data_IF_236182529550
#
_entry.id   IF_236182529550
#
_cell.length_a   1.000
_cell.length_b   1.000
_cell.length_c   1.000
_cell.angle_alpha   90.00
_cell.angle_beta   90.00
_cell.angle_gamma   90.00
#
_symmetry.space_group_name_H-M   'P 1'
#
loop_
_entity.id
_entity.type
_entity.pdbx_description
1 polymer ?
#
# COMPACT_ATOMS: atom_id res chain seq x y z
N UNK A 1 34.57 25.27 -28.05
CA UNK A 1 33.42 25.99 -28.36
C UNK A 1 32.46 24.61 -28.96
N UNK A 2 32.46 23.40 -28.22
CA UNK A 2 31.47 22.93 -28.30
C UNK A 2 30.40 22.27 -27.24
N UNK A 3 28.89 23.24 -27.94
CA UNK A 3 28.14 22.96 -27.57
C UNK A 3 27.36 21.61 -27.51
N UNK A 4 27.58 20.30 -26.73
CA UNK A 4 26.97 19.25 -26.69
C UNK A 4 25.33 19.60 -27.04
N UNK A 5 24.73 19.20 -27.96
CA UNK A 5 23.51 18.98 -28.18
C UNK A 5 22.86 18.01 -27.39
N UNK A 6 22.01 18.73 -26.04
CA UNK A 6 20.85 17.58 -25.58
C UNK A 6 20.05 17.35 -26.74
N UNK A 7 19.55 16.02 -26.55
CA UNK A 7 18.53 15.38 -26.97
C UNK A 7 17.63 14.77 -25.84
N UNK A 8 17.11 15.63 -25.81
CA UNK A 8 15.90 15.50 -24.51
C UNK A 8 14.80 14.94 -25.51
N UNK A 9 13.64 14.01 -24.89
CA UNK A 9 12.74 13.34 -25.39
C UNK A 9 11.40 14.53 -25.63
N UNK A 10 11.02 15.08 -27.07
CA UNK A 10 9.90 15.93 -26.76
C UNK A 10 8.86 15.41 -26.32
N UNK A 11 8.74 16.89 -25.48
CA UNK A 11 7.31 16.44 -24.35
C UNK A 11 7.83 16.62 -22.63
N UNK A 12 9.17 16.49 -23.00
CA UNK A 12 9.99 16.26 -21.40
C UNK A 12 10.21 17.94 -21.16
N UNK A 13 9.46 17.78 -19.63
CA UNK A 13 10.23 19.60 -19.07
C UNK A 13 10.89 19.62 -18.06
N UNK A 14 12.18 19.54 -17.89
CA UNK A 14 12.93 19.90 -17.08
C UNK A 14 12.25 20.91 -16.14
N UNK A 15 12.36 20.71 -14.70
CA UNK A 15 11.96 20.81 -13.33
C UNK A 15 13.22 21.50 -12.79
N UNK A 16 13.32 23.00 -12.66
CA UNK A 16 14.45 23.79 -11.57
C UNK A 16 14.37 22.86 -10.12
N UNK A 17 15.71 22.83 -9.90
CA UNK A 17 16.08 22.86 -8.61
C UNK A 17 14.83 23.65 -7.19
N UNK A 18 14.33 24.77 -7.64
CA UNK A 18 12.73 25.15 -6.85
C UNK A 18 11.26 24.96 -7.30
N UNK A 19 11.78 24.09 -8.45
CA UNK A 19 10.26 23.76 -8.77
C UNK A 19 10.18 22.06 -8.32
N UNK A 20 11.59 21.40 -8.06
CA UNK A 20 11.39 20.49 -7.87
C UNK A 20 10.85 20.69 -6.29
N UNK A 21 11.47 21.60 -5.09
CA UNK A 21 11.37 21.70 -3.76
C UNK A 21 10.09 22.15 -3.75
N UNK A 22 9.60 22.61 -4.51
CA UNK A 22 7.83 23.24 -4.39
C UNK A 22 7.44 22.23 -4.90
N UNK A 23 7.50 21.69 -5.52
CA UNK A 23 6.18 19.99 -5.76
C UNK A 23 6.47 18.91 -4.07
N UNK A 24 7.87 19.24 -3.58
CA UNK A 24 8.76 18.02 -2.57
C UNK A 24 7.80 18.73 -1.49
N UNK A 25 7.43 20.47 -1.09
CA UNK A 25 6.87 20.99 -0.25
C UNK A 25 5.16 20.96 -0.27
N UNK A 26 4.92 20.88 -1.27
CA UNK A 26 2.97 20.58 -2.08
C UNK A 26 2.45 19.22 -1.85
N UNK A 27 3.58 18.38 -1.61
CA UNK A 27 2.98 16.92 -1.33
C UNK A 27 2.65 16.54 -2.79
N UNK A 28 2.62 16.98 -4.12
CA UNK A 28 2.41 16.60 -5.06
C UNK A 28 3.23 15.40 -5.97
N UNK A 29 4.29 15.11 -5.56
CA UNK A 29 4.93 14.37 -5.57
C UNK A 29 5.25 12.80 -4.23
N UNK A 30 4.29 12.85 -3.19
CA UNK A 30 3.92 11.62 -2.91
C UNK A 30 2.93 10.40 -3.11
N UNK A 31 2.42 11.14 -4.30
CA UNK A 31 1.61 9.78 -5.23
C UNK A 31 3.05 9.40 -6.08
N UNK A 32 4.31 10.01 -6.33
CA UNK A 32 5.29 9.19 -7.32
C UNK A 32 5.93 8.55 -6.38
N UNK A 33 5.78 9.07 -4.78
CA UNK A 33 6.92 7.89 -3.82
C UNK A 33 6.01 6.55 -3.78
N UNK A 34 4.63 6.29 -3.27
CA UNK A 34 3.60 5.27 -4.12
C UNK A 34 4.01 4.31 -5.16
N UNK A 35 4.89 5.09 -6.36
CA UNK A 35 5.44 4.66 -7.31
C UNK A 35 6.81 4.17 -7.55
N UNK A 36 7.83 3.50 -6.46
CA UNK A 36 8.94 3.23 -6.24
C UNK A 36 10.29 3.86 -6.53
N UNK A 37 9.88 5.45 -6.03
CA UNK A 37 11.29 6.13 -6.09
C UNK A 37 11.34 6.61 -4.71
N UNK A 38 12.46 6.01 -3.96
CA UNK A 38 12.63 6.78 -2.30
C UNK A 38 13.44 8.13 -2.49
N UNK A 39 12.78 8.77 -2.64
CA UNK A 39 13.30 10.82 -2.85
C UNK A 39 13.51 11.27 -1.80
N UNK A 40 13.44 10.78 -0.49
CA UNK A 40 13.93 10.80 0.62
C UNK A 40 15.60 10.40 1.28
N UNK A 41 16.36 9.54 0.21
CA UNK A 41 17.30 8.76 0.49
C UNK A 41 18.33 10.34 -0.59
N UNK A 42 18.70 11.00 0.07
CA UNK A 42 19.54 11.99 -0.90
C UNK A 42 20.18 11.09 -1.55
N UNK A 43 21.20 10.00 -0.92
CA UNK A 43 22.18 9.61 -2.63
C UNK A 43 21.68 8.87 -3.37
N UNK A 44 19.89 8.12 -3.02
CA UNK A 44 19.23 7.08 -4.37
C UNK A 44 18.65 8.00 -4.75
N UNK A 45 17.96 8.88 -4.62
CA UNK A 45 17.64 9.94 -5.96
C UNK A 45 18.41 10.95 -6.80
N UNK A 46 19.77 10.89 -6.15
CA UNK A 46 20.86 12.15 -6.79
C UNK A 46 21.60 10.50 -7.43
N UNK A 47 21.45 9.76 -7.20
CA UNK A 47 22.44 8.66 -7.65
C UNK A 47 21.71 7.98 -8.75
N UNK A 48 20.47 7.59 -8.82
CA UNK A 48 19.55 7.72 -9.85
C UNK A 48 20.03 8.84 -10.82
N UNK A 49 19.64 10.37 -10.20
CA UNK A 49 19.29 11.29 -11.74
C UNK A 49 20.77 11.55 -12.03
N UNK A 50 21.64 11.46 -11.45
CA UNK A 50 23.32 11.27 -11.49
C UNK A 50 23.48 10.03 -12.55
N UNK A 51 22.90 8.65 -12.68
CA UNK A 51 22.85 7.66 -13.28
C UNK A 51 22.00 8.00 -15.11
N UNK A 52 20.64 8.63 -14.66
CA UNK A 52 20.33 8.68 -15.85
C UNK A 52 20.47 10.52 -16.25
N UNK A 53 21.36 10.95 -16.03
CA UNK A 53 21.89 12.31 -16.69
C UNK A 53 23.21 11.99 -17.33
N UNK A 54 24.18 10.95 -16.41
CA UNK A 54 25.80 10.93 -16.75
C UNK A 54 26.05 8.99 -16.94
N UNK A 55 25.19 9.08 -16.69
CA UNK A 55 25.42 7.29 -16.87
C UNK A 55 26.20 6.57 -18.07
N UNK A 56 27.88 6.31 -18.01
CA UNK A 56 28.48 6.50 -18.81
C UNK A 56 27.71 5.02 -19.56
N UNK A 57 27.88 5.23 -20.77
CA UNK A 57 27.51 4.29 -21.93
C UNK A 57 28.29 2.90 -22.20
N UNK A 58 29.52 2.75 -20.71
CA UNK A 58 30.25 2.00 -21.46
C UNK A 58 30.69 0.88 -20.38
N UNK A 59 28.95 0.63 -20.03
CA UNK A 59 28.93 -0.96 -19.32
C UNK A 59 28.62 -2.34 -20.19
N UNK A 60 29.12 -2.80 -21.00
CA UNK A 60 28.10 -3.98 -21.71
C UNK A 60 27.60 -4.40 -20.48
N UNK A 61 26.27 -4.47 -20.97
CA UNK A 61 25.24 -4.85 -19.85
C UNK A 61 25.50 -6.60 -20.30
N UNK A 62 26.03 -7.41 -19.13
CA UNK A 62 25.88 -8.87 -19.78
C UNK A 62 24.55 -9.46 -20.38
N UNK A 63 24.51 -9.76 -21.46
CA UNK A 63 23.29 -10.15 -21.90
C UNK A 63 22.52 -10.64 -21.01
N UNK A 64 21.25 -10.07 -20.72
CA UNK A 64 20.56 -10.95 -19.82
C UNK A 64 20.24 -12.25 -20.49
N UNK A 65 19.93 -13.28 -19.54
CA UNK A 65 19.71 -14.50 -19.15
C UNK A 65 18.34 -14.78 -20.62
N UNK A 66 18.85 -15.47 -21.75
CA UNK A 66 17.90 -15.88 -22.63
C UNK A 66 16.67 -16.52 -21.69
N UNK A 67 16.27 -16.71 -20.89
CA UNK A 67 15.67 -17.27 -20.11
C UNK A 67 14.65 -16.57 -19.57
N UNK A 68 13.07 -16.75 -19.11
CA UNK A 68 11.93 -16.44 -18.45
C UNK A 68 11.44 -17.27 -18.51
N UNK A 69 10.30 -16.97 -16.87
CA UNK A 69 9.34 -18.23 -16.21
C UNK A 69 10.17 -18.49 -14.69
N UNK A 70 9.70 -19.71 -14.72
CA UNK A 70 9.79 -20.62 -13.63
C UNK A 70 11.29 -21.48 -13.61
N UNK A 71 12.28 -21.19 -12.77
CA UNK A 71 13.56 -22.13 -12.54
C UNK A 71 13.80 -22.78 -11.42
N UNK A 72 14.27 -23.48 -11.06
CA UNK A 72 14.68 -24.46 -9.34
C UNK A 72 16.46 -24.59 -9.69
N UNK A 73 16.92 -24.28 -9.11
CA UNK A 73 18.64 -24.13 -9.09
C UNK A 73 18.69 -24.22 -7.66
N UNK A 74 19.92 -25.20 -7.61
CA UNK A 74 20.19 -25.92 -5.88
C UNK A 74 18.91 -25.61 -5.14
N UNK A 75 17.65 -25.95 -5.77
CA UNK A 75 16.93 -26.25 -4.21
C UNK A 75 16.25 -25.22 -4.45
N UNK A 76 16.71 -23.51 -5.26
CA UNK A 76 15.61 -22.57 -4.73
C UNK A 76 15.15 -22.53 -6.09
N UNK A 77 13.95 -21.94 -5.87
CA UNK A 77 12.84 -21.68 -6.59
C UNK A 77 12.93 -20.00 -7.25
N UNK A 78 12.98 -19.76 -8.23
CA UNK A 78 13.18 -18.43 -8.98
C UNK A 78 12.24 -18.35 -9.82
N UNK A 79 11.62 -17.16 -10.09
CA UNK A 79 10.48 -16.24 -11.43
C UNK A 79 11.48 -15.30 -12.19
N UNK A 80 11.82 -15.70 -13.38
CA UNK A 80 12.93 -14.68 -14.66
C UNK A 80 11.45 -13.95 -14.94
N UNK A 81 11.63 -12.65 -15.05
CA UNK A 81 10.62 -11.47 -16.07
C UNK A 81 10.58 -11.84 -17.43
N UNK A 82 9.51 -11.77 -17.66
CA UNK A 82 9.01 -11.85 -19.44
C UNK A 82 10.07 -10.76 -20.26
N UNK A 83 9.98 -9.85 -19.50
CA UNK A 83 10.51 -8.32 -20.25
C UNK A 83 11.77 -8.12 -20.07
N UNK A 84 12.19 -8.74 -19.08
CA UNK A 84 13.84 -8.36 -18.57
C UNK A 84 14.36 -9.40 -18.54
N UNK A 85 14.50 -10.75 -18.54
CA UNK A 85 15.02 -11.61 -18.11
C UNK A 85 15.71 -11.85 -16.89
N UNK A 86 15.09 -11.10 -15.93
CA UNK A 86 15.86 -11.24 -14.66
C UNK A 86 15.09 -11.48 -13.98
N UNK A 87 15.67 -11.77 -12.18
CA UNK A 87 14.50 -12.67 -11.00
C UNK A 87 14.19 -11.41 -10.44
N UNK A 88 12.88 -12.08 -10.49
CA UNK A 88 11.94 -10.90 -9.52
C UNK A 88 11.95 -11.09 -8.10
N UNK A 89 11.86 -10.05 -7.67
CA UNK A 89 11.36 -9.43 -5.74
C UNK A 89 10.56 -9.37 -5.30
N UNK A 90 10.16 -8.92 -4.59
CA UNK A 90 8.92 -8.65 -3.71
C UNK A 90 7.52 -9.74 -3.70
N UNK A 91 6.67 -9.03 -3.50
CA UNK A 91 4.93 -9.46 -3.40
C UNK A 91 4.84 -9.52 -5.21
N UNK A 92 4.41 -10.25 -6.05
CA UNK A 92 4.66 -10.67 -7.10
C UNK A 92 2.97 -11.37 -7.27
N UNK A 93 2.44 -11.01 -8.43
CA UNK A 93 0.96 -12.01 -9.24
C UNK A 93 1.87 -12.46 -10.56
N UNK A 94 1.38 -14.06 -10.52
CA UNK A 94 2.05 -14.53 -11.95
C UNK A 94 0.60 -15.65 -12.37
N UNK A 95 0.82 -15.78 -13.22
CA UNK A 95 -0.53 -16.33 -13.84
C UNK A 95 -2.04 -16.60 -12.97
N UNK A 96 -2.20 -15.51 -12.47
CA UNK A 96 -3.62 -15.28 -11.63
C UNK A 96 -3.25 -15.37 -10.02
N UNK A 97 -2.00 -16.12 -9.55
CA UNK A 97 -1.93 -16.27 -8.04
C UNK A 97 -0.51 -15.16 -7.62
N UNK A 98 -0.78 -15.23 -6.12
CA UNK A 98 0.30 -14.54 -5.56
C UNK A 98 1.56 -15.13 -5.02
N UNK A 99 2.59 -14.46 -4.94
CA UNK A 99 3.61 -15.28 -4.76
C UNK A 99 4.90 -14.12 -4.08
N UNK A 100 5.60 -14.52 -3.21
CA UNK A 100 6.40 -13.39 -2.68
C UNK A 100 7.92 -14.07 -2.84
N UNK A 101 8.90 -13.11 -3.03
CA UNK A 101 10.93 -13.48 -3.56
C UNK A 101 11.44 -12.70 -2.52
N UNK A 102 12.14 -13.21 -1.80
CA UNK A 102 13.70 -12.13 -1.18
C UNK A 102 13.89 -11.28 -1.90
N UNK A 103 14.77 -11.06 -1.36
CA UNK A 103 15.86 -9.41 -2.10
C UNK A 103 17.01 -10.26 -2.99
N UNK A 104 17.04 -12.11 -2.91
CA UNK A 104 17.90 -12.48 -4.01
C UNK A 104 16.96 -13.06 -4.75
N UNK A 105 15.57 -12.83 -4.94
CA UNK A 105 14.90 -13.68 -5.99
C UNK A 105 14.64 -14.26 -5.58
N UNK A 106 14.48 -15.23 -4.52
CA UNK A 106 13.93 -16.81 -3.72
C UNK A 106 12.75 -16.82 -3.61
N UNK A 107 11.41 -17.69 -4.03
CA UNK A 107 10.48 -17.88 -3.49
C UNK A 107 10.49 -18.28 -2.39
N UNK A 108 9.65 -17.63 -1.35
CA UNK A 108 9.27 -17.82 0.02
C UNK A 108 8.17 -18.67 0.08
N UNK A 109 8.49 -19.77 0.70
CA UNK A 109 7.14 -20.76 0.82
C UNK A 109 5.93 -20.18 2.42
N UNK A 110 5.20 -20.67 3.10
CA UNK A 110 4.33 -20.72 3.85
C UNK A 110 4.42 -18.93 4.35
N UNK A 111 3.94 -18.28 2.93
CA UNK A 111 3.52 -16.82 3.03
C UNK A 111 1.70 -16.21 3.05
N UNK A 112 1.37 -16.26 4.25
CA UNK A 112 -0.07 -15.43 4.38
C UNK A 112 0.06 -14.43 3.07
N UNK A 113 -1.08 -14.22 2.37
CA UNK A 113 -1.59 -13.47 1.33
C UNK A 113 -2.77 -12.93 1.12
N UNK A 114 -3.43 -12.41 1.42
CA UNK A 114 -4.21 -11.48 1.75
C UNK A 114 -4.68 -10.13 0.32
N UNK A 115 -5.59 -9.86 0.25
CA UNK A 115 -5.94 -8.33 -1.05
C UNK A 115 -6.53 -7.54 0.71
N UNK A 116 -6.76 -6.51 -0.14
CA UNK A 116 -7.83 -5.61 0.25
C UNK A 116 -8.42 -4.66 -0.77
N UNK A 117 -10.06 -4.35 -0.54
CA UNK A 117 -10.87 -3.85 -1.21
C UNK A 117 -12.11 -3.02 -0.85
N UNK A 118 -12.49 -2.39 -1.64
CA UNK A 118 -13.61 -1.40 -1.19
C UNK A 118 -15.03 -1.46 -2.37
N UNK A 119 -15.70 -0.68 -1.96
CA UNK A 119 -16.58 -0.25 -3.52
C UNK A 119 -15.79 -0.13 -5.27
N UNK A 120 -14.39 0.13 -5.07
CA UNK A 120 -13.98 0.30 -6.67
C UNK A 120 -14.01 -1.37 -6.96
N UNK A 121 -13.90 -2.43 -6.66
CA UNK A 121 -13.82 -3.98 -6.65
C UNK A 121 -15.24 -4.43 -7.05
N UNK A 122 -15.74 -4.45 -8.11
CA UNK A 122 -17.19 -4.87 -8.01
C UNK A 122 -17.20 -6.37 -8.71
N UNK A 123 -17.42 -7.55 -8.22
CA UNK A 123 -18.21 -8.80 -9.84
C UNK A 123 -16.76 -9.90 -9.08
N UNK A 124 -15.51 -9.59 -7.87
CA UNK A 124 -15.30 -10.59 -7.60
C UNK A 124 -15.60 -12.12 -7.14
N UNK A 125 -14.64 -12.82 -8.24
CA UNK A 125 -15.47 -14.58 -7.80
C UNK A 125 -14.31 -14.67 -6.96
N UNK A 126 -15.22 -14.56 -5.07
CA UNK A 126 -14.94 -15.10 -4.04
C UNK A 126 -14.14 -16.42 -3.77
N UNK A 127 -14.46 -17.64 -4.87
CA UNK A 127 -14.00 -19.03 -5.08
C UNK A 127 -12.88 -19.30 -5.69
N UNK A 128 -12.94 -18.49 -6.09
CA UNK A 128 -11.56 -18.42 -7.51
C UNK A 128 -10.66 -17.68 -6.81
N UNK A 129 -10.68 -16.31 -6.38
CA UNK A 129 -10.02 -15.94 -4.98
C UNK A 129 -9.11 -16.73 -4.21
N UNK A 130 -9.80 -17.08 -3.55
CA UNK A 130 -9.78 -18.47 -2.52
C UNK A 130 -8.65 -19.27 -2.97
N UNK A 131 -8.91 -20.00 -3.75
CA UNK A 131 -8.47 -20.84 -4.66
C UNK A 131 -7.41 -20.36 -5.49
N UNK A 132 -6.67 -19.47 -5.48
CA UNK A 132 -5.40 -18.57 -6.26
C UNK A 132 -4.61 -18.56 -5.02
N UNK A 133 -4.64 -18.67 -3.43
CA UNK A 133 -3.61 -18.73 -2.27
C UNK A 133 -3.91 -17.73 -1.87
N UNK A 134 -5.09 -16.83 -1.59
CA UNK A 134 -5.52 -15.82 -1.14
C UNK A 134 -5.93 -16.38 0.80
N UNK A 135 -6.00 -15.89 1.36
CA UNK A 135 -5.69 -16.52 2.86
C UNK A 135 -6.95 -15.63 3.17
N UNK A 136 -7.01 -14.20 3.45
CA UNK A 136 -7.71 -12.76 4.26
C UNK A 136 -7.88 -11.85 3.12
N UNK A 137 -8.97 -10.74 3.71
CA UNK A 137 -9.18 -9.72 2.84
C UNK A 137 -9.64 -8.67 4.40
N UNK A 138 -8.97 -7.45 3.58
CA UNK A 138 -8.96 -6.54 4.61
C UNK A 138 -10.15 -5.42 3.40
N UNK A 139 -11.65 -5.20 3.85
CA UNK A 139 -12.29 -4.47 3.45
C UNK A 139 -12.88 -3.27 3.90
N UNK A 140 -13.09 -1.76 3.39
CA UNK A 140 -13.21 -0.92 3.35
C UNK A 140 -14.66 -1.05 3.98
N UNK A 141 -15.19 -1.02 5.49
CA UNK A 141 -16.43 -0.45 6.26
C UNK A 141 -16.77 0.52 5.91
N UNK A 142 -15.92 1.50 5.72
CA UNK A 142 -16.65 3.35 5.48
C UNK A 142 -15.61 3.73 4.76
N UNK A 143 -15.95 5.56 4.88
CA UNK A 143 -15.06 6.37 5.16
C UNK A 143 -15.69 7.80 5.51
N UNK A 144 -14.93 8.65 6.08
CA UNK A 144 -15.33 10.27 6.19
C UNK A 144 -15.37 11.08 5.08
N UNK A 145 -15.89 11.73 4.39
CA UNK A 145 -16.25 12.76 3.60
C UNK A 145 -15.40 13.82 3.43
N UNK A 146 -14.38 14.25 2.19
CA UNK A 146 -13.04 14.99 2.43
C UNK A 146 -13.88 17.02 2.47
N UNK A 147 -15.79 16.82 2.61
CA UNK A 147 -16.02 18.28 2.60
C UNK A 147 -16.12 18.31 4.67
N UNK A 148 -16.51 19.81 4.40
CA UNK A 148 -16.47 20.44 5.64
C UNK A 148 -17.72 19.59 6.98
N UNK A 149 -18.50 19.38 5.94
CA UNK A 149 -19.66 18.43 6.79
C UNK A 149 -19.32 17.19 7.38
N UNK A 150 -17.98 16.27 6.59
CA UNK A 150 -17.75 15.28 7.07
C UNK A 150 -18.32 13.91 8.02
N UNK A 151 -19.22 13.95 6.67
CA UNK A 151 -20.27 13.05 7.12
C UNK A 151 -19.69 11.54 7.01
N UNK A 152 -20.15 11.10 7.69
CA UNK A 152 -19.83 9.07 7.91
C UNK A 152 -20.32 8.54 6.81
N UNK A 153 -19.92 7.47 5.91
CA UNK A 153 -20.44 7.01 4.90
C UNK A 153 -20.13 5.26 4.93
N UNK A 154 -20.83 4.38 5.28
CA UNK A 154 -20.96 3.03 4.83
C UNK A 154 -20.37 2.64 3.68
N UNK A 155 -19.50 2.58 3.15
CA UNK A 155 -18.87 1.74 2.11
C UNK A 155 -20.08 0.52 1.58
N UNK A 156 -20.78 1.16 0.20
CA UNK A 156 -21.75 0.30 -0.57
C UNK A 156 -21.81 -1.23 -0.50
N UNK A 157 -20.31 -1.39 -0.73
CA UNK A 157 -19.75 -3.29 -1.09
C UNK A 157 -19.46 -3.53 0.03
N UNK A 158 -19.71 -3.10 1.32
CA UNK A 158 -18.76 -3.52 2.17
C UNK A 158 -20.22 -4.84 2.73
N UNK A 159 -21.15 -4.70 2.38
CA UNK A 159 -22.29 -6.23 2.93
C UNK A 159 -21.73 -7.18 2.04
N UNK A 160 -21.78 -6.95 0.86
CA UNK A 160 -21.33 -8.19 -0.18
C UNK A 160 -20.30 -8.70 -0.30
N UNK A 161 -19.02 -7.57 -0.04
CA UNK A 161 -17.67 -7.99 0.09
C UNK A 161 -17.31 -9.06 1.32
N UNK A 162 -17.92 -8.44 2.78
CA UNK A 162 -17.96 -9.09 3.75
C UNK A 162 -18.41 -10.87 4.03
N UNK A 163 -20.28 -10.56 3.27
CA UNK A 163 -20.79 -12.03 2.94
C UNK A 163 -19.70 -13.04 2.25
N UNK A 164 -19.67 -12.64 1.19
CA UNK A 164 -19.25 -13.23 0.26
C UNK A 164 -17.50 -14.21 0.41
N UNK A 165 -16.70 -13.21 1.15
CA UNK A 165 -15.25 -13.29 1.24
C UNK A 165 -15.90 -14.66 2.54
N UNK A 166 -17.36 -13.96 3.76
CA UNK A 166 -16.80 -15.17 4.53
C UNK A 166 -17.21 -16.47 4.33
N UNK A 167 -18.11 -16.78 3.28
CA UNK A 167 -18.38 -17.87 2.15
C UNK A 167 -17.78 -18.32 1.53
N UNK A 168 -16.85 -17.60 0.87
CA UNK A 168 -15.66 -18.20 0.53
C UNK A 168 -14.24 -19.02 1.46
N UNK A 169 -14.82 -18.75 2.67
CA UNK A 169 -13.56 -19.36 4.16
C UNK A 169 -12.21 -18.51 4.00
N UNK A 170 -12.52 -17.09 3.49
CA UNK A 170 -11.49 -16.07 3.82
C UNK A 170 -11.42 -15.31 5.37
N UNK A 171 -10.34 -15.16 5.93
CA UNK A 171 -10.32 -14.55 7.05
C UNK A 171 -10.63 -13.08 6.72
N UNK A 172 -11.41 -12.33 7.99
CA UNK A 172 -11.87 -11.26 7.39
C UNK A 172 -11.00 -9.90 8.39
N UNK A 173 -10.60 -8.71 7.98
CA UNK A 173 -10.53 -7.83 8.64
C UNK A 173 -11.02 -6.47 7.98
N UNK A 174 -11.35 -5.21 8.68
CA UNK A 174 -11.73 -4.10 7.81
C UNK A 174 -10.77 -3.11 7.79
N UNK A 175 -11.02 -1.90 7.32
CA UNK A 175 -10.44 -0.74 7.57
C UNK A 175 -11.24 0.50 7.66
N UNK A 176 -11.37 1.91 7.45
CA UNK A 176 -12.06 2.99 7.74
C UNK A 176 -10.88 3.97 7.05
N UNK A 177 -11.18 4.78 6.00
CA UNK A 177 -10.65 5.76 5.53
C UNK A 177 -10.82 7.23 6.60
N UNK A 178 -9.81 7.54 6.78
CA UNK A 178 -10.39 8.67 7.99
C UNK A 178 -10.13 10.25 7.07
N UNK A 179 -11.11 10.72 7.85
CA UNK A 179 -10.72 12.21 7.84
C UNK A 179 -11.13 13.13 9.23
N UNK A 180 -10.77 12.40 9.77
CA UNK A 180 -11.37 12.77 11.64
C UNK A 180 -10.21 14.11 11.60
N UNK A 181 -10.29 15.35 11.90
CA UNK A 181 -9.63 16.60 12.36
C UNK A 181 -9.54 16.47 13.71
N UNK A 182 -10.08 15.64 14.44
CA UNK A 182 -9.49 15.97 16.25
C UNK A 182 -10.25 14.33 16.73
N UNK A 183 -9.77 14.43 18.02
CA UNK A 183 -9.93 12.99 18.47
C UNK A 183 -11.84 12.22 18.89
N UNK A 184 -12.42 13.27 19.06
CA UNK A 184 -13.52 13.09 18.98
C UNK A 184 -14.23 12.35 17.44
N UNK A 185 -13.98 13.28 16.72
CA UNK A 185 -14.22 12.61 15.39
C UNK A 185 -13.61 11.44 15.07
N UNK A 186 -12.78 11.01 15.17
CA UNK A 186 -12.01 9.24 15.01
C UNK A 186 -12.58 8.80 16.14
N UNK A 187 -12.95 8.96 17.41
CA UNK A 187 -13.97 8.04 17.95
C UNK A 187 -15.19 7.95 17.38
N UNK A 188 -15.68 8.56 16.81
CA UNK A 188 -17.16 8.05 16.06
C UNK A 188 -16.86 7.52 14.93
N UNK A 189 -15.89 7.90 14.15
CA UNK A 189 -15.80 6.80 12.74
C UNK A 189 -15.03 5.28 13.36
N UNK A 190 -14.84 5.30 14.61
CA UNK A 190 -14.58 3.90 15.08
C UNK A 190 -16.23 2.98 16.15
N UNK A 191 -17.23 4.28 16.20
CA UNK A 191 -18.49 3.91 16.51
C UNK A 191 -18.90 3.39 15.44
N UNK A 192 -19.04 4.23 14.44
CA UNK A 192 -19.67 4.14 12.90
C UNK A 192 -19.10 2.67 12.57
N UNK A 193 -17.66 2.50 12.44
CA UNK A 193 -17.57 0.61 12.26
C UNK A 193 -17.87 -0.11 13.16
N UNK A 194 -18.39 0.09 14.41
CA UNK A 194 -18.87 -1.21 15.16
C UNK A 194 -20.92 -0.92 14.57
N UNK A 195 -21.01 -0.04 14.63
CA UNK A 195 -22.23 0.44 13.87
C UNK A 195 -22.49 -0.89 12.57
N UNK A 196 -21.67 -0.68 11.42
CA UNK A 196 -21.43 -1.20 10.24
C UNK A 196 -21.29 -2.52 10.54
N UNK A 197 -20.67 -3.21 11.92
CA UNK A 197 -20.18 -4.45 12.25
C UNK A 197 -21.64 -5.16 12.77
N UNK A 198 -22.36 -4.44 13.20
CA UNK A 198 -23.81 -5.33 14.24
C UNK A 198 -23.39 -6.86 14.62
N UNK A 199 -22.12 -6.18 15.65
CA UNK A 199 -21.73 -7.81 16.72
C UNK A 199 -21.13 -8.71 15.95
N UNK A 200 -20.76 -8.43 14.56
CA UNK A 200 -20.25 -9.56 13.68
C UNK A 200 -18.27 -9.45 14.39
N UNK A 201 -18.00 -10.43 14.23
CA UNK A 201 -16.83 -10.79 14.71
C UNK A 201 -15.63 -10.91 13.15
N UNK A 202 -14.44 -10.37 13.52
CA UNK A 202 -13.17 -10.14 12.94
C UNK A 202 -11.80 -11.27 13.33
N UNK A 203 -11.57 -11.13 12.15
CA UNK A 203 -10.22 -12.14 12.18
C UNK A 203 -9.12 -11.20 12.41
N UNK A 204 -9.04 -10.30 11.68
CA UNK A 204 -8.03 -9.47 11.43
C UNK A 204 -8.60 -8.09 12.06
N UNK A 205 -7.81 -6.90 12.14
CA UNK A 205 -8.17 -5.89 12.88
C UNK A 205 -9.31 -5.07 12.24
N UNK A 206 -9.70 -3.61 13.04
CA UNK A 206 -10.53 -2.87 12.28
C UNK A 206 -8.74 -1.32 12.35
N UNK A 207 -8.92 -1.28 11.14
CA UNK A 207 -7.38 0.07 10.35
C UNK A 207 -7.88 1.22 10.60
N UNK A 208 -7.11 1.86 11.24
CA UNK A 208 -7.54 3.48 10.75
C UNK A 208 -7.10 3.64 9.56
N UNK A 209 -7.15 4.12 8.67
CA UNK A 209 -7.10 4.48 7.51
C UNK A 209 -6.26 5.56 6.99
N UNK A 210 -4.92 5.77 7.32
CA UNK A 210 -4.69 7.50 7.44
C UNK A 210 -3.65 7.75 6.32
N UNK A 211 -4.04 8.57 4.71
CA UNK A 211 -3.40 9.02 3.46
C UNK A 211 -3.92 10.10 2.93
N UNK A 212 -3.19 10.40 2.13
CA UNK A 212 -3.50 11.78 1.14
C UNK A 212 -4.91 11.24 0.98
N UNK A 213 -6.16 12.60 0.89
CA UNK A 213 -6.93 12.54 0.02
C UNK A 213 -7.02 12.34 -0.97
N UNK A 214 -8.08 12.23 -1.99
CA UNK A 214 -7.99 12.49 -3.19
C UNK A 214 -8.49 13.64 -3.85
N UNK A 215 -9.29 14.94 -2.70
CA UNK A 215 -9.68 15.73 -2.76
C UNK A 215 -8.42 16.71 -3.72
N UNK A 216 -9.17 17.64 -4.40
CA UNK A 216 -8.06 18.39 -5.58
C UNK A 216 -7.03 19.35 -4.72
N UNK A 217 -5.77 18.95 -4.76
CA UNK A 217 -4.98 19.51 -4.45
C UNK A 217 -4.56 19.88 -2.71
N UNK A 218 -4.80 18.46 -2.39
CA UNK A 218 -4.50 18.46 -0.82
C UNK A 218 -5.55 19.16 -0.09
N UNK A 219 -6.96 19.03 -0.52
CA UNK A 219 -7.71 20.35 0.12
C UNK A 219 -8.58 19.07 1.02
N UNK A 220 -8.70 18.19 1.54
CA UNK A 220 -9.35 16.98 2.13
C UNK A 220 -9.02 17.96 4.07
N UNK A 221 -10.32 17.67 4.20
CA UNK A 221 -9.99 18.65 5.68
C UNK A 221 -8.79 18.05 6.59
N UNK A 222 -8.41 16.29 6.53
CA UNK A 222 -7.43 15.98 7.70
C UNK A 222 -6.08 16.44 6.76
N UNK A 223 -6.14 16.94 5.11
CA UNK A 223 -4.76 16.32 4.86
C UNK A 223 -3.82 17.54 5.23
N UNK A 224 -4.32 18.58 6.07
CA UNK A 224 -3.46 19.96 6.68
C UNK A 224 -3.27 19.53 8.34
N UNK A 225 -3.55 18.09 8.82
CA UNK A 225 -3.35 18.08 10.15
C UNK A 225 -1.62 17.74 10.21
N UNK A 226 -0.93 18.15 12.06
CA UNK A 226 0.23 18.43 12.11
C UNK A 226 0.43 16.85 12.67
N UNK A 227 1.67 16.08 12.78
CA UNK A 227 2.12 15.17 13.12
C UNK A 227 1.58 14.49 14.39
N UNK A 228 1.49 15.53 15.78
CA UNK A 228 0.76 15.41 16.85
C UNK A 228 -0.55 15.53 16.65
N UNK A 229 -1.44 15.88 16.07
CA UNK A 229 -3.17 16.00 16.11
C UNK A 229 -3.47 14.95 15.26
N UNK A 230 -2.74 14.76 13.97
CA UNK A 230 -2.69 12.82 13.30
C UNK A 230 -2.67 11.87 13.87
N UNK A 231 -1.61 11.93 14.75
CA UNK A 231 -1.22 10.77 15.55
C UNK A 231 -2.41 10.48 17.28
N UNK A 232 -2.93 11.78 17.68
CA UNK A 232 -4.05 11.77 18.59
C UNK A 232 -5.77 11.12 17.98
N UNK A 233 -5.44 11.56 16.82
CA UNK A 233 -6.68 11.04 15.89
C UNK A 233 -6.53 9.02 15.86
N UNK A 234 -5.42 8.77 15.50
CA UNK A 234 -5.38 7.70 14.96
C UNK A 234 -5.25 6.94 16.42
N UNK A 235 -4.94 7.30 17.97
CA UNK A 235 -5.07 6.53 18.67
C UNK A 235 -6.29 7.03 19.53
N UNK A 236 -7.17 8.15 19.39
CA UNK A 236 -8.24 7.64 19.96
C UNK A 236 -9.36 7.00 18.91
N UNK A 237 -9.02 6.64 17.86
CA UNK A 237 -9.81 5.76 17.16
C UNK A 237 -9.37 3.78 17.36
N UNK A 238 -7.83 3.74 18.02
CA UNK A 238 -7.53 2.47 18.21
C UNK A 238 -7.94 2.09 19.30
N UNK A 239 -7.91 3.28 20.75
CA UNK A 239 -8.68 2.93 21.89
C UNK A 239 -10.17 2.18 21.92
N UNK A 240 -10.62 3.23 20.94
CA UNK A 240 -12.26 3.22 21.41
C UNK A 240 -12.46 1.62 20.32
N UNK A 241 -11.91 1.16 19.34
CA UNK A 241 -11.79 -0.51 18.71
C UNK A 241 -11.77 -0.71 19.63
N UNK A 242 -10.62 -0.86 20.70
CA UNK A 242 -10.53 -2.19 21.76
C UNK A 242 -11.33 -1.74 23.12
N UNK A 243 -12.03 -0.83 23.47
CA UNK A 243 -12.97 -0.87 23.93
C UNK A 243 -14.19 -1.34 23.64
N UNK A 244 -14.39 -1.29 22.36
CA UNK A 244 -16.21 -1.91 21.65
C UNK A 244 -15.57 -3.51 20.98
N UNK A 245 -14.66 -3.94 22.01
CA UNK A 245 -13.92 -5.16 21.66
C UNK A 245 -13.47 -5.95 20.21
N UNK A 246 -12.92 -5.19 19.37
CA UNK A 246 -12.27 -5.18 18.54
C UNK A 246 -10.75 -5.02 18.68
N UNK A 247 -10.12 -5.61 18.08
CA UNK A 247 -8.75 -5.96 17.70
C UNK A 247 -7.87 -3.91 16.61
N UNK A 248 -7.28 -3.21 17.11
CA UNK A 248 -7.15 -2.04 16.49
C UNK A 248 -5.87 -2.33 15.65
N UNK A 249 -5.79 -1.60 14.69
CA UNK A 249 -4.23 -1.29 13.67
C UNK A 249 -4.85 0.24 13.15
N UNK A 250 -3.39 0.63 12.60
CA UNK A 250 -3.21 1.76 11.78
C UNK A 250 -2.56 1.33 10.30
N UNK A 251 -3.17 1.68 9.25
CA UNK A 251 -2.91 1.84 7.81
C UNK A 251 -2.06 3.21 7.30
N UNK A 252 -0.40 3.39 6.84
CA UNK A 252 -0.59 4.11 5.98
C UNK A 252 0.19 4.12 5.35
N UNK A 253 1.08 4.56 4.16
CA UNK A 253 2.22 4.53 3.59
C UNK A 253 3.50 4.98 4.14
N UNK A 254 4.97 4.18 4.06
CA UNK A 254 6.00 4.63 4.74
C UNK A 254 6.44 5.89 5.09
N UNK A 255 6.02 6.66 4.06
CA UNK A 255 6.28 8.43 3.78
C UNK A 255 5.26 8.82 4.51
N UNK A 256 4.40 8.54 5.51
CA UNK A 256 3.43 8.90 5.93
C UNK A 256 3.50 8.32 7.58
N UNK A 257 3.99 7.14 7.44
CA UNK A 257 4.77 7.28 9.00
C UNK A 257 5.96 7.04 9.67
N UNK A 258 6.82 7.77 8.61
CA UNK A 258 8.11 8.50 8.96
C UNK A 258 7.96 10.24 8.83
N UNK A 259 6.97 10.64 8.24
CA UNK A 259 6.63 11.98 8.26
C UNK A 259 5.48 12.81 8.65
N UNK A 260 4.10 11.71 9.13
CA UNK A 260 2.71 12.47 8.83
C UNK A 260 1.95 11.67 10.56
N UNK A 261 2.75 11.13 11.29
CA UNK A 261 2.26 10.46 12.36
C UNK A 261 3.39 10.11 13.09
N UNK A 262 3.44 9.84 14.73
CA UNK A 262 4.35 9.30 15.26
C UNK A 262 4.28 7.79 15.46
N UNK A 263 4.97 7.30 14.62
CA UNK A 263 5.45 6.02 13.94
C UNK A 263 5.48 5.31 15.55
N UNK A 264 6.64 5.34 16.20
CA UNK A 264 7.02 4.89 17.04
C UNK A 264 5.95 4.39 18.26
N UNK A 265 5.39 5.57 18.52
CA UNK A 265 4.43 5.97 19.64
C UNK A 265 3.09 4.32 18.89
N UNK A 266 2.71 4.53 17.88
CA UNK A 266 1.71 3.81 17.03
C UNK A 266 2.23 2.54 17.35
N UNK A 267 3.59 2.03 16.38
CA UNK A 267 4.09 0.71 16.51
C UNK A 267 4.13 0.38 17.94
N UNK A 268 4.17 0.71 19.03
CA UNK A 268 4.47 0.15 20.60
C UNK A 268 3.09 -0.13 21.10
N UNK A 269 2.27 0.26 20.51
CA UNK A 269 0.83 -0.32 21.00
C UNK A 269 -0.21 -0.94 20.04
N UNK A 270 -0.30 -1.01 18.42
CA UNK A 270 -1.31 -1.47 17.71
C UNK A 270 -0.51 -1.95 16.25
N UNK A 271 -1.42 -2.70 15.62
CA UNK A 271 -1.02 -3.47 15.06
C UNK A 271 -0.85 -2.16 13.70
N UNK A 272 0.85 -2.73 12.95
CA UNK A 272 0.95 -1.67 11.82
C UNK A 272 0.95 -2.55 10.79
N UNK A 273 -0.11 -1.52 9.49
CA UNK A 273 0.00 -2.11 8.24
C UNK A 273 0.69 -1.23 7.51
N UNK A 274 1.79 -1.20 6.47
CA UNK A 274 2.16 -0.87 5.62
C UNK A 274 2.26 -0.93 4.32
N UNK A 275 2.39 -0.06 3.85
CA UNK A 275 1.85 0.16 2.16
C UNK A 275 3.19 0.57 1.97
N UNK A 276 4.22 0.14 0.92
CA UNK A 276 5.32 0.10 0.02
C UNK A 276 5.40 -0.53 -0.73
N UNK A 277 5.42 0.16 -2.31
CA UNK A 277 5.46 -1.24 -3.65
C UNK A 277 7.52 -1.43 -4.21
N UNK A 278 7.23 -2.12 -4.88
CA UNK A 278 8.37 -2.03 -6.14
C UNK A 278 9.64 -2.36 -5.55
N UNK A 279 9.50 -2.89 -4.01
CA UNK A 279 10.49 -3.47 -2.95
C UNK A 279 10.56 -4.77 -2.32
N UNK A 280 11.57 -5.37 -2.04
CA UNK A 280 11.26 -6.76 -1.70
C UNK A 280 11.37 -7.22 -0.63
N UNK A 281 10.69 -6.20 0.63
CA UNK A 281 9.88 -6.51 1.65
C UNK A 281 10.02 -4.81 1.77
N UNK A 282 9.07 -4.83 3.18
CA UNK A 282 8.91 -3.51 3.56
C UNK A 282 10.09 -2.54 4.26
N UNK A 283 10.33 -1.51 3.97
CA UNK A 283 11.34 -0.67 4.49
C UNK A 283 11.32 -0.34 6.42
N UNK A 284 9.98 -0.77 6.42
CA UNK A 284 9.61 -0.47 8.20
C UNK A 284 9.34 -1.64 8.86
N UNK A 285 9.20 -1.81 10.03
CA UNK A 285 8.77 -2.95 10.99
C UNK A 285 7.57 -2.34 10.72
N UNK A 286 6.54 -3.67 10.38
CA UNK A 286 5.35 -3.95 10.22
C UNK A 286 4.66 -5.12 10.52
N UNK A 287 3.45 -5.31 10.76
CA UNK A 287 2.42 -6.58 11.00
C UNK A 287 1.86 -7.07 9.73
N UNK A 288 1.63 -6.00 9.03
CA UNK A 288 1.26 -6.49 7.17
C UNK A 288 1.57 -5.53 6.27
N UNK A 289 2.09 -5.87 5.23
CA UNK A 289 2.97 -5.19 4.31
C UNK A 289 1.78 -5.13 2.89
N UNK A 290 1.34 -4.36 2.28
CA UNK A 290 0.77 -4.03 1.10
C UNK A 290 2.18 -3.78 -0.02
N UNK A 291 1.99 -5.03 -0.34
CA UNK A 291 3.27 -5.22 -1.72
C UNK A 291 3.02 -4.24 -2.85
N UNK A 292 2.08 -4.51 -3.59
CA UNK A 292 1.45 -4.18 -4.82
C UNK A 292 0.41 -4.04 -4.78
N UNK A 293 -0.38 -2.73 -5.79
CA UNK A 293 -1.36 -2.04 -5.69
C UNK A 293 -2.24 -2.76 -7.62
N UNK A 294 -1.26 -3.67 -8.49
CA UNK A 294 -1.48 -3.70 -9.28
C UNK A 294 -1.35 -5.49 -9.35
N UNK A 295 -1.88 -6.32 -8.36
CA UNK A 295 -1.87 -7.74 -8.82
C UNK A 295 -3.12 -7.98 -9.80
N UNK A 296 -2.91 -8.87 -10.37
CA UNK A 296 -4.01 -9.29 -11.07
C UNK A 296 -3.96 -11.17 -10.74
N UNK A 297 -5.29 -11.09 -9.86
CA UNK A 297 -5.43 -12.58 -9.62
C UNK A 297 -6.82 -12.98 -9.95
N UNK A 298 -6.45 -14.23 -10.09
CA UNK A 298 -8.36 -15.83 -10.62
C UNK A 298 -9.09 -15.27 -9.66
N UNK A 299 -10.25 -14.68 -10.72
CA UNK A 299 -11.55 -14.50 -10.02
C UNK A 299 -11.79 -12.72 -10.11
N UNK A 300 -10.73 -11.66 -10.31
CA UNK A 300 -11.28 -10.60 -10.74
C UNK A 300 -10.37 -9.96 -12.48
N UNK A 301 -11.01 -9.36 -12.96
CA UNK A 301 -10.35 -9.61 -14.17
C UNK A 301 -9.67 -7.86 -13.95
N UNK A 302 -9.74 -7.24 -12.94
CA UNK A 302 -8.67 -5.98 -12.96
C UNK A 302 -7.54 -5.65 -12.12
N UNK A 303 -6.91 -5.05 -11.38
CA UNK A 303 -6.11 -4.75 -10.55
C UNK A 303 -6.10 -4.54 -9.00
N UNK A 304 -5.92 -5.76 -8.22
CA UNK A 304 -5.84 -5.48 -6.82
C UNK A 304 -4.35 -5.34 -5.78
N UNK A 305 -4.83 -4.52 -4.85
CA UNK A 305 -4.26 -4.26 -3.67
C UNK A 305 -3.93 -5.61 -3.46
N UNK A 306 -2.94 -5.90 -3.24
CA UNK A 306 -2.31 -7.18 -2.82
C UNK A 306 -1.32 -7.04 -1.42
N UNK A 307 -1.30 -8.17 -0.05
CA UNK A 307 -0.55 -7.92 0.86
C UNK A 307 -0.65 -9.69 1.56
N UNK A 308 0.75 -9.34 2.39
CA UNK A 308 1.12 -10.27 2.92
C UNK A 308 1.19 -10.16 4.59
N UNK A 309 0.83 -11.04 5.09
CA UNK A 309 0.49 -11.06 6.41
C UNK A 309 1.65 -11.63 7.53
N UNK A 310 2.11 -11.20 8.37
CA UNK A 310 2.52 -11.63 9.55
C UNK A 310 2.37 -11.86 10.70
N UNK A 311 1.12 -11.59 11.15
CA UNK A 311 0.35 -12.17 11.87
C UNK A 311 -0.63 -12.98 11.68
N UNK A 312 -0.79 -14.35 12.49
CA UNK A 312 -1.41 -15.60 11.96
C UNK A 312 -3.32 -15.23 12.58
#
# INVERSE_FOLDING_TARGET
NDTASQHTPEGSVLLTPEQIQQALDSGALEDAEAQCIDLTDENGFFRWLFNWLFGSKDKEEEPAPAYSGWRTENGKTYYYAQDTNKKVTGLRSIDGKLYYFDANGVKQDNVTFGIDVSKYQSGLDWNKIKKSGVSFVIIRIGYRGYGAAGNLVKDPMFEEHFTNARNAGLKVGVYFFTQAVNEAEAQEEADGCNWALNGRMLDYPIFYDTEASTAPRGTGRADGLGVEDRTKCAIAFCERVKELGYKPGVYASTTWYRKRVDYNTLRSRYTIWNAHYGVSSSPIGCDMWQGTRTAHINGYSGELDANISYIG
#
